data_IF_066978480732
#
_entry.id   IF_066978480732
#
_cell.length_a   1.000
_cell.length_b   1.000
_cell.length_c   1.000
_cell.angle_alpha   90.00
_cell.angle_beta   90.00
_cell.angle_gamma   90.00
#
_symmetry.space_group_name_H-M   'P 1'
#
loop_
_entity.id
_entity.type
_entity.pdbx_description
1 polymer ?
#
# COMPACT_ATOMS: atom_id res chain seq x y z
N UNK A 1 -1.31 -4.39 -34.43
CA UNK A 1 -1.03 -3.71 -32.57
C UNK A 1 -1.62 -3.76 -31.51
N UNK A 2 -3.33 -3.92 -31.23
CA UNK A 2 -4.07 -4.16 -30.14
C UNK A 2 -3.90 -5.32 -30.05
N UNK A 3 -3.72 -6.49 -30.36
CA UNK A 3 -3.83 -7.62 -30.27
C UNK A 3 -2.22 -7.96 -29.50
N UNK A 4 -1.18 -7.68 -29.99
CA UNK A 4 0.15 -8.20 -29.14
C UNK A 4 0.10 -7.40 -27.92
N UNK A 5 -0.18 -5.60 -27.70
CA UNK A 5 -0.36 -5.14 -26.52
C UNK A 5 -1.07 -6.01 -25.44
N UNK A 6 -2.17 -6.52 -25.73
CA UNK A 6 -3.07 -6.93 -25.15
C UNK A 6 -2.11 -8.23 -24.53
N UNK A 7 -1.67 -9.42 -25.57
CA UNK A 7 -1.43 -10.41 -25.20
C UNK A 7 0.00 -10.09 -24.25
N UNK A 8 0.81 -9.04 -24.73
CA UNK A 8 1.73 -8.61 -23.49
C UNK A 8 1.29 -8.46 -21.99
N UNK A 9 0.20 -7.72 -21.56
CA UNK A 9 -0.74 -7.27 -20.96
C UNK A 9 -0.89 -8.60 -19.59
N UNK A 10 -1.90 -9.10 -20.75
CA UNK A 10 -2.13 -10.74 -20.07
C UNK A 10 -0.80 -11.51 -19.64
N UNK A 11 0.39 -11.38 -20.35
CA UNK A 11 1.47 -12.46 -20.03
C UNK A 11 2.62 -11.44 -18.59
N UNK A 12 2.54 -10.43 -18.80
CA UNK A 12 2.38 -9.91 -17.02
C UNK A 12 1.97 -10.37 -16.15
N UNK A 13 0.38 -10.08 -16.44
CA UNK A 13 -0.58 -10.59 -15.04
C UNK A 13 -0.07 -12.22 -14.74
N UNK A 14 0.18 -12.97 -16.06
CA UNK A 14 0.05 -14.49 -15.50
C UNK A 14 1.74 -14.20 -14.89
N UNK A 15 3.08 -13.49 -15.40
CA UNK A 15 3.54 -13.30 -14.41
C UNK A 15 3.76 -13.17 -13.45
N UNK A 16 3.16 -12.22 -12.92
CA UNK A 16 2.63 -11.90 -11.35
C UNK A 16 2.01 -12.99 -10.83
N UNK A 17 1.07 -13.09 -11.22
CA UNK A 17 0.38 -14.48 -10.44
C UNK A 17 1.03 -15.60 -9.82
N UNK A 18 2.08 -16.16 -11.16
CA UNK A 18 2.92 -17.49 -10.67
C UNK A 18 4.14 -17.21 -9.57
N UNK A 19 4.33 -15.48 -9.67
CA UNK A 19 5.37 -15.61 -9.06
C UNK A 19 4.45 -15.13 -7.84
N UNK A 20 3.78 -14.61 -7.33
CA UNK A 20 2.78 -14.71 -6.31
C UNK A 20 2.50 -15.68 -5.15
N UNK A 21 2.12 -16.86 -6.34
CA UNK A 21 1.95 -18.01 -6.13
C UNK A 21 3.07 -18.88 -5.39
N UNK A 22 4.22 -18.52 -6.09
CA UNK A 22 5.95 -19.26 -6.00
C UNK A 22 5.93 -18.70 -4.34
N UNK A 23 6.01 -17.54 -4.17
CA UNK A 23 6.08 -16.66 -2.72
C UNK A 23 5.29 -17.10 -1.97
N UNK A 24 4.14 -17.43 -2.33
CA UNK A 24 3.36 -18.43 -1.29
C UNK A 24 3.38 -19.68 -0.74
N UNK A 25 4.25 -20.25 -1.84
CA UNK A 25 4.49 -21.97 -1.12
C UNK A 25 5.69 -21.77 -0.75
N UNK A 26 6.16 -20.94 -0.37
CA UNK A 26 7.56 -21.15 0.03
C UNK A 26 7.47 -20.81 1.07
N UNK A 27 7.51 -21.92 1.95
CA UNK A 27 7.64 -21.59 3.65
C UNK A 27 8.86 -21.28 4.03
N UNK A 28 9.13 -20.15 5.21
CA UNK A 28 10.09 -19.63 5.62
C UNK A 28 11.07 -18.19 4.88
N UNK A 29 10.47 -17.98 3.70
CA UNK A 29 11.07 -17.28 2.66
C UNK A 29 11.07 -15.50 3.43
N UNK A 30 12.66 -15.53 2.99
CA UNK A 30 13.21 -13.93 4.00
C UNK A 30 12.20 -12.99 2.45
N UNK A 31 12.41 -11.66 3.23
CA UNK A 31 12.05 -10.26 2.60
C UNK A 31 13.20 -10.53 1.49
N UNK A 32 14.11 -9.87 1.74
CA UNK A 32 15.39 -10.24 0.99
C UNK A 32 15.51 -11.31 -0.38
N UNK A 33 15.37 -12.19 -0.37
CA UNK A 33 14.74 -13.33 -1.27
C UNK A 33 13.55 -13.31 -2.14
N UNK A 34 12.53 -12.71 -1.72
CA UNK A 34 11.52 -12.36 -2.94
C UNK A 34 11.57 -10.86 -3.10
N UNK A 35 11.71 -10.11 -2.53
CA UNK A 35 12.45 -8.60 -2.57
C UNK A 35 13.15 -8.86 -4.31
N UNK A 36 14.24 -9.82 -4.49
CA UNK A 36 15.13 -10.09 -5.03
C UNK A 36 13.82 -10.80 -7.00
N UNK A 37 13.32 -11.85 -6.17
CA UNK A 37 12.76 -12.03 -7.40
C UNK A 37 12.06 -11.51 -7.65
N UNK A 38 10.96 -10.25 -7.38
CA UNK A 38 10.38 -9.67 -7.72
C UNK A 38 11.14 -8.41 -8.94
N UNK A 39 12.28 -7.85 -8.02
CA UNK A 39 12.88 -7.23 -9.14
C UNK A 39 13.88 -8.36 -10.38
N UNK A 40 13.99 -9.19 -10.10
CA UNK A 40 14.26 -10.18 -11.30
C UNK A 40 13.25 -9.81 -12.59
N UNK A 41 12.13 -10.08 -11.72
CA UNK A 41 10.49 -10.27 -12.82
C UNK A 41 10.50 -8.98 -13.86
N UNK A 42 10.72 -7.44 -12.68
CA UNK A 42 10.32 -6.20 -13.15
C UNK A 42 11.79 -6.49 -14.51
N UNK A 43 12.79 -6.57 -14.40
CA UNK A 43 13.83 -6.45 -15.28
C UNK A 43 13.57 -7.15 -16.29
N UNK A 44 12.91 -8.50 -16.33
CA UNK A 44 12.78 -9.23 -17.80
C UNK A 44 11.19 -8.61 -18.26
N UNK A 45 10.36 -8.08 -17.55
CA UNK A 45 9.00 -7.25 -18.14
C UNK A 45 9.98 -6.28 -19.04
N UNK A 46 10.97 -5.54 -18.18
CA UNK A 46 11.28 -4.66 -18.81
C UNK A 46 12.12 -4.09 -20.05
N UNK A 47 12.61 -5.15 -20.24
CA UNK A 47 12.86 -5.65 -21.61
C UNK A 47 12.05 -5.48 -22.69
N UNK A 48 10.92 -5.55 -22.56
CA UNK A 48 9.65 -6.27 -23.54
C UNK A 48 8.80 -4.91 -23.58
N UNK A 49 9.28 -4.08 -22.90
CA UNK A 49 8.63 -2.89 -23.04
C UNK A 49 8.71 -1.62 -24.14
N UNK A 50 8.16 -1.15 -24.91
CA UNK A 50 8.35 -0.15 -26.11
C UNK A 50 7.53 1.46 -25.48
N UNK A 51 6.78 1.30 -24.81
CA UNK A 51 6.34 2.71 -24.55
C UNK A 51 6.83 3.04 -22.64
N UNK A 52 7.24 4.53 -22.85
CA UNK A 52 7.86 5.15 -21.08
C UNK A 52 6.42 5.00 -20.24
N UNK A 53 5.23 4.79 -20.11
CA UNK A 53 4.46 5.11 -19.63
C UNK A 53 3.86 3.36 -19.02
N UNK A 54 4.14 2.49 -19.64
CA UNK A 54 4.26 0.90 -19.64
C UNK A 54 5.62 0.95 -18.17
N UNK A 55 6.86 1.30 -19.00
CA UNK A 55 7.64 0.78 -17.85
C UNK A 55 7.73 1.25 -16.23
N UNK A 56 6.79 2.40 -16.33
CA UNK A 56 6.23 3.36 -14.97
C UNK A 56 4.87 2.39 -14.38
N UNK A 57 4.03 1.66 -15.36
CA UNK A 57 3.23 0.81 -14.72
C UNK A 57 3.71 -0.73 -14.45
N UNK A 58 4.39 -0.86 -14.84
CA UNK A 58 5.29 -2.05 -14.38
C UNK A 58 6.27 -1.98 -13.31
N UNK A 59 6.80 -1.17 -12.77
CA UNK A 59 7.67 -0.59 -11.50
C UNK A 59 6.53 -0.17 -11.02
N UNK A 60 5.49 0.03 -11.07
CA UNK A 60 4.34 0.63 -9.90
C UNK A 60 3.53 -0.80 -9.67
N UNK A 61 3.47 -1.70 -10.26
CA UNK A 61 3.01 -3.39 -9.78
C UNK A 61 3.90 -4.05 -9.27
N UNK A 62 5.25 -3.75 -9.24
CA UNK A 62 6.51 -4.43 -8.54
C UNK A 62 6.70 -3.60 -7.36
N UNK A 63 6.36 -2.26 -7.30
CA UNK A 63 6.57 -1.55 -6.34
C UNK A 63 5.49 -2.39 -5.02
N UNK A 64 3.90 -2.11 -5.79
CA UNK A 64 2.95 -2.74 -4.81
C UNK A 64 3.00 -4.05 -4.21
N UNK A 65 3.72 -5.21 -5.12
CA UNK A 65 3.79 -6.62 -4.64
C UNK A 65 4.97 -6.48 -3.60
N UNK A 66 6.11 -5.72 -4.13
CA UNK A 66 7.28 -6.05 -2.66
C UNK A 66 7.07 -5.39 -1.11
N UNK A 67 5.86 -3.99 -1.33
CA UNK A 67 5.07 -3.46 -0.36
C UNK A 67 4.10 -4.68 0.03
N UNK A 68 3.59 -5.08 -0.68
CA UNK A 68 2.38 -6.56 0.01
C UNK A 68 3.52 -7.32 0.30
N UNK A 69 4.28 -7.73 0.24
CA UNK A 69 5.41 -8.97 0.58
C UNK A 69 5.64 -8.73 2.35
N UNK A 70 6.67 -7.41 2.08
CA UNK A 70 6.85 -6.78 2.90
C UNK A 70 5.98 -6.60 4.16
N UNK A 71 5.07 -6.62 4.09
CA UNK A 71 3.64 -6.94 4.79
C UNK A 71 3.56 -8.30 5.70
N UNK A 72 3.51 -9.19 4.72
CA UNK A 72 3.17 -10.10 5.23
C UNK A 72 3.75 -11.40 5.52
N UNK A 73 5.41 -11.00 5.31
CA UNK A 73 6.44 -11.57 5.54
C UNK A 73 6.60 -11.05 6.87
N UNK A 74 6.14 -9.84 7.63
CA UNK A 74 6.76 -9.40 8.96
C UNK A 74 7.96 -9.38 9.10
N UNK A 75 8.30 -8.44 7.56
CA UNK A 75 9.83 -8.07 7.86
C UNK A 75 10.49 -6.86 9.11
N UNK A 76 11.67 -6.30 8.96
CA UNK A 76 11.91 -5.10 9.88
C UNK A 76 11.51 -3.99 9.36
N UNK A 77 11.42 -2.93 10.00
CA UNK A 77 11.02 -1.78 9.35
C UNK A 77 11.86 -1.09 8.54
N UNK A 78 13.40 -1.23 8.48
CA UNK A 78 13.90 -0.73 7.30
C UNK A 78 13.58 -1.54 5.90
N UNK A 79 13.42 -2.62 5.80
CA UNK A 79 12.58 -3.47 4.92
C UNK A 79 11.44 -2.80 4.89
N UNK A 80 10.45 -2.96 5.71
CA UNK A 80 9.19 -2.17 4.95
C UNK A 80 8.96 -0.70 4.85
N UNK A 81 10.18 -0.20 5.34
CA UNK A 81 9.96 1.12 5.42
C UNK A 81 10.85 1.28 3.56
N UNK A 82 11.48 1.02 3.19
CA UNK A 82 12.22 0.63 1.74
C UNK A 82 11.62 0.55 0.88
N UNK A 83 10.84 -0.76 1.16
CA UNK A 83 9.30 -1.16 0.27
C UNK A 83 8.56 -0.04 0.16
N UNK A 84 7.70 0.33 1.09
CA UNK A 84 7.24 1.48 1.12
C UNK A 84 7.63 2.96 0.58
N UNK A 85 9.08 3.48 0.65
CA UNK A 85 9.48 4.60 -0.28
C UNK A 85 9.52 4.58 -1.45
N UNK A 86 9.73 2.75 -2.22
CA UNK A 86 9.44 2.36 -3.41
C UNK A 86 8.54 2.98 -4.14
N UNK A 87 7.26 2.29 -3.71
CA UNK A 87 5.64 2.73 -4.08
C UNK A 87 5.91 3.75 -3.83
N UNK A 88 6.03 4.99 -2.80
CA UNK A 88 5.65 6.47 -2.76
C UNK A 88 6.44 7.05 -3.74
N UNK A 89 7.65 6.99 -4.07
CA UNK A 89 8.57 7.75 -5.17
C UNK A 89 7.86 7.50 -6.34
N UNK A 90 7.61 6.20 -6.75
CA UNK A 90 6.88 5.73 -8.04
C UNK A 90 5.47 6.32 -8.05
N UNK A 91 4.83 6.62 -7.05
CA UNK A 91 3.63 6.88 -6.96
C UNK A 91 2.47 5.97 -6.84
N UNK A 92 1.31 6.11 -6.50
CA UNK A 92 0.06 4.52 -6.57
C UNK A 92 -0.42 4.37 -7.54
N UNK A 93 -0.99 3.05 -7.60
CA UNK A 93 -1.58 3.41 -9.32
C UNK A 93 -3.25 3.92 -8.99
N UNK A 94 -3.71 3.66 -7.94
CA UNK A 94 -4.73 4.10 -7.70
C UNK A 94 -5.20 4.70 -6.26
N UNK A 95 -6.34 5.27 -6.22
CA UNK A 95 -6.18 5.34 -4.64
C UNK A 95 -7.13 3.82 -3.64
N UNK A 96 -6.57 3.07 -4.19
CA UNK A 96 -7.15 1.07 -3.37
C UNK A 96 -5.43 1.42 -3.22
N UNK A 97 -4.98 1.58 -3.53
CA UNK A 97 -3.10 0.96 -3.82
C UNK A 97 -2.81 1.83 -2.60
N UNK A 98 -3.09 3.45 -2.63
CA UNK A 98 -2.65 4.44 -1.61
C UNK A 98 -3.21 3.68 -0.10
N UNK A 99 -4.64 3.08 -0.12
CA UNK A 99 -5.44 3.03 1.16
C UNK A 99 -4.94 1.96 1.66
N UNK A 100 -4.42 0.48 0.68
CA UNK A 100 -3.99 -0.61 1.38
C UNK A 100 -2.23 -0.21 1.53
N UNK A 101 -1.62 0.34 1.41
CA UNK A 101 -0.15 1.22 1.75
C UNK A 101 -0.62 1.58 3.29
N UNK A 102 -1.55 2.44 3.57
CA UNK A 102 -1.68 2.83 4.48
C UNK A 102 -2.07 1.27 5.64
N UNK A 103 -2.87 0.69 5.50
CA UNK A 103 -3.09 0.06 5.82
C UNK A 103 -2.41 -1.43 6.37
N UNK A 104 -1.69 -1.72 5.63
CA UNK A 104 -0.25 -2.49 5.57
C UNK A 104 0.80 -1.29 7.02
N UNK A 105 1.11 -0.22 6.61
CA UNK A 105 2.18 0.34 7.82
C UNK A 105 0.94 0.54 8.91
N UNK A 106 0.12 0.77 9.37
CA UNK A 106 -0.64 0.63 10.37
C UNK A 106 -0.91 -0.89 10.86
N UNK A 107 -1.48 -1.90 10.27
CA UNK A 107 -1.18 -3.21 10.73
C UNK A 107 0.37 -4.10 11.05
N UNK A 108 1.17 -3.50 10.02
CA UNK A 108 2.89 -3.98 10.68
C UNK A 108 3.13 -3.03 12.09
N UNK A 109 2.53 -2.00 12.07
CA UNK A 109 2.96 -0.71 13.46
C UNK A 109 2.40 -1.53 15.16
N UNK A 110 1.09 -2.37 15.04
CA UNK A 110 0.30 -2.69 15.31
C UNK A 110 0.88 -4.01 15.89
N UNK A 111 1.05 -4.62 14.78
CA UNK A 111 1.89 -6.11 15.23
C UNK A 111 3.54 -6.26 15.80
N UNK A 112 4.25 -5.23 15.21
CA UNK A 112 5.92 -4.81 15.79
C UNK A 112 6.23 -3.85 16.50
N UNK A 113 5.78 -2.11 16.06
CA UNK A 113 6.37 -1.62 16.46
C UNK A 113 5.61 -0.09 16.30
N UNK A 114 4.46 0.31 17.73
CA UNK A 114 3.43 1.39 17.92
C UNK A 114 4.86 2.41 17.13
N UNK A 115 5.54 2.36 17.48
CA UNK A 115 6.24 4.36 16.91
C UNK A 115 6.01 4.74 15.75
N UNK A 116 5.66 3.57 14.84
CA UNK A 116 5.41 3.38 13.29
C UNK A 116 4.42 3.96 13.03
N UNK A 117 3.01 3.97 14.35
CA UNK A 117 1.81 4.31 13.65
C UNK A 117 1.37 5.97 13.32
N UNK A 118 2.22 6.47 13.91
CA UNK A 118 1.74 8.05 13.31
C UNK A 118 1.98 8.40 11.86
N UNK A 119 2.98 7.11 11.05
CA UNK A 119 3.07 7.64 9.81
C UNK A 119 1.86 6.99 8.97
N UNK A 120 1.30 5.94 9.31
CA UNK A 120 0.30 4.85 9.09
C UNK A 120 -0.96 5.85 9.06
N UNK A 121 -0.85 6.48 10.35
CA UNK A 121 -2.45 7.28 10.71
C UNK A 121 -2.48 8.45 9.50
N UNK A 122 -1.43 8.96 9.38
CA UNK A 122 -0.80 10.17 8.22
C UNK A 122 -1.44 9.72 6.84
N UNK A 123 -0.84 8.54 6.73
CA UNK A 123 -1.50 8.13 4.98
C UNK A 123 -2.65 7.44 5.03
N UNK A 124 -3.35 6.74 6.27
CA UNK A 124 -4.86 6.59 6.06
C UNK A 124 -5.31 7.69 5.68
N UNK A 125 -5.15 9.13 6.37
CA UNK A 125 -6.03 10.23 6.52
C UNK A 125 -6.08 10.94 5.16
N UNK A 126 -4.73 10.76 4.54
CA UNK A 126 -4.29 11.17 3.25
C UNK A 126 -5.19 9.83 1.99
N UNK A 127 -5.48 9.01 2.26
CA UNK A 127 -6.10 7.95 1.52
C UNK A 127 -7.28 8.21 1.67
N UNK A 128 -7.88 8.23 2.38
CA UNK A 128 -9.28 8.30 2.94
C UNK A 128 -9.91 9.93 2.17
N UNK A 129 -8.73 11.04 2.12
CA UNK A 129 -9.20 12.08 1.50
C UNK A 129 -9.50 11.94 0.12
N UNK A 130 -8.52 11.16 -0.48
CA UNK A 130 -8.51 10.87 -2.11
C UNK A 130 -10.01 10.23 -2.81
N UNK A 131 -10.00 8.83 -1.46
CA UNK A 131 -11.70 8.48 -1.44
C UNK A 131 -12.79 8.92 -1.71
N UNK A 132 -12.54 10.44 -0.46
CA UNK A 132 -13.58 10.60 -0.52
C UNK A 132 -14.08 11.37 -2.22
N UNK A 133 -13.15 12.01 -2.98
CA UNK A 133 -13.34 12.42 -3.63
C UNK A 133 -13.91 11.84 -4.72
N UNK A 134 -13.91 10.66 -4.92
CA UNK A 134 -14.81 9.30 -5.45
C UNK A 134 -16.13 9.88 -5.61
N UNK A 135 -17.02 9.41 -6.80
CA UNK A 135 -18.68 9.55 -6.53
C UNK A 135 -18.76 8.25 -5.65
N UNK A 136 -19.59 9.17 -4.10
CA UNK A 136 -20.26 7.87 -3.42
C UNK A 136 -20.82 6.98 -3.98
N UNK A 137 -21.42 6.36 -4.77
CA UNK A 137 -21.76 5.40 -5.35
C UNK A 137 -20.41 4.43 -6.04
N UNK A 138 -19.00 5.27 -5.77
CA UNK A 138 -17.97 4.42 -6.65
C UNK A 138 -17.58 3.35 -5.07
N UNK A 139 -17.60 1.76 -6.25
CA UNK A 139 -17.50 0.59 -5.45
C UNK A 139 -16.16 0.63 -4.62
N UNK A 140 -14.93 1.36 -5.11
CA UNK A 140 -13.83 1.29 -4.25
C UNK A 140 -14.00 2.37 -3.31
N UNK A 141 -14.63 3.50 -3.23
CA UNK A 141 -14.36 4.12 -2.63
C UNK A 141 -15.62 3.00 -1.28
N UNK A 142 -16.39 2.70 -1.63
CA UNK A 142 -17.45 2.07 -0.35
C UNK A 142 -16.16 0.80 0.25
N UNK A 143 -15.45 0.28 -0.60
CA UNK A 143 -14.67 -1.29 -0.13
C UNK A 143 -13.79 -0.84 0.92
N UNK A 144 -12.58 0.17 0.58
CA UNK A 144 -11.41 1.06 0.91
C UNK A 144 -11.95 1.83 2.36
N UNK A 145 -13.25 2.39 2.37
CA UNK A 145 -13.50 2.88 3.59
C UNK A 145 -13.86 2.13 4.78
N UNK A 146 -14.51 1.11 4.64
CA UNK A 146 -15.12 0.10 5.12
C UNK A 146 -13.86 -0.95 5.53
N UNK A 147 -12.78 -0.67 4.54
CA UNK A 147 -11.47 -1.59 5.05
C UNK A 147 -10.80 -0.67 5.95
N UNK A 148 -10.96 0.57 5.70
CA UNK A 148 -9.94 1.66 6.70
C UNK A 148 -10.71 1.34 8.38
N UNK A 149 -12.29 1.59 8.44
CA UNK A 149 -13.16 1.15 9.85
C UNK A 149 -12.89 -0.24 9.81
N UNK A 150 -12.07 -1.26 9.84
CA UNK A 150 -12.04 -2.51 9.95
C UNK A 150 -10.62 -2.54 10.08
N UNK A 151 -9.59 -1.27 9.82
CA UNK A 151 -8.09 -1.93 9.99
C UNK A 151 -7.67 -0.84 11.42
N UNK A 152 -9.20 0.14 11.60
CA UNK A 152 -9.29 1.11 12.38
C UNK A 152 -9.50 0.35 13.92
N UNK A 153 -10.21 -0.24 13.74
CA UNK A 153 -11.08 -1.63 14.96
C UNK A 153 -9.59 -2.28 15.16
N UNK A 154 -9.21 -2.64 14.61
CA UNK A 154 -8.28 -4.16 14.68
C UNK A 154 -6.96 -3.55 15.35
N UNK A 155 -6.42 -2.37 15.02
CA UNK A 155 -4.95 -1.65 15.82
C UNK A 155 -6.05 -1.04 16.94
N UNK A 156 -6.62 -0.46 17.04
CA UNK A 156 -7.14 -0.10 18.36
C UNK A 156 -7.30 -1.36 19.25
N UNK A 157 -7.75 -2.41 19.10
CA UNK A 157 -7.52 -3.54 19.70
C UNK A 157 -6.59 -3.92 20.34
N UNK A 158 -5.51 -3.38 19.80
CA UNK A 158 -3.70 -3.08 20.33
C UNK A 158 -3.51 -1.66 20.79
N UNK A 159 -4.16 -0.86 21.33
CA UNK A 159 -3.79 0.10 21.89
C UNK A 159 -3.58 1.55 21.19
N UNK A 160 -3.49 0.82 19.64
CA UNK A 160 -3.13 1.86 18.71
C UNK A 160 -4.26 2.80 18.29
N UNK A 161 -4.39 4.11 18.67
CA UNK A 161 -5.39 5.44 18.94
C UNK A 161 -4.88 5.92 17.66
N UNK A 162 -5.95 6.70 16.60
CA UNK A 162 -5.30 8.20 16.15
C UNK A 162 -4.37 8.83 16.80
N UNK A 163 -3.29 9.59 16.57
CA UNK A 163 -3.05 10.36 16.99
C UNK A 163 -4.55 11.54 17.51
N UNK A 164 -4.49 12.05 18.37
CA UNK A 164 -5.70 13.23 19.19
C UNK A 164 -5.57 13.90 18.36
N UNK A 165 -6.55 14.13 17.65
CA UNK A 165 -7.15 15.37 16.95
C UNK A 165 -7.18 16.10 17.75
N UNK A 166 -5.80 17.11 17.47
CA UNK A 166 -5.73 18.52 18.17
C UNK A 166 -7.18 19.62 17.85
N UNK A 167 -7.90 18.99 18.78
CA UNK A 167 -9.39 19.51 18.61
C UNK A 167 -8.67 20.79 19.49
N UNK A 168 -8.19 22.21 18.84
CA UNK A 168 -8.10 23.33 19.30
C UNK A 168 -8.85 23.12 20.05
N UNK A 169 -8.41 23.48 21.63
CA UNK A 169 -9.25 24.20 22.83
C UNK A 169 -10.30 25.09 22.22
N UNK A 170 -11.79 25.27 21.80
CA UNK A 170 -12.61 25.98 22.06
C UNK A 170 -12.20 26.80 23.48
N UNK A 171 -11.24 28.02 22.88
CA UNK A 171 -11.66 29.61 23.25
C UNK A 171 -12.97 29.78 23.63
N UNK A 172 -13.95 30.16 24.74
CA UNK A 172 -15.12 30.00 25.15
C UNK A 172 -14.72 31.43 25.66
N UNK A 173 -13.81 32.60 24.63
CA UNK A 173 -14.44 33.89 25.15
C UNK A 173 -16.23 34.04 25.20
N UNK A 174 -16.40 34.19 26.55
CA UNK A 174 -17.38 35.55 26.75
C UNK A 174 -17.38 35.61 27.94
N UNK A 175 -16.88 37.42 27.85
CA UNK A 175 -17.61 38.33 28.49
C UNK A 175 -18.22 38.30 29.45
N UNK A 176 -17.02 38.99 30.83
CA UNK A 176 -18.12 39.66 32.14
C UNK A 176 -19.29 40.49 31.44
N UNK A 177 -20.07 40.35 31.93
CA UNK A 177 -21.00 42.06 32.20
C UNK A 177 -22.06 41.71 33.59
#
# INVERSE_FOLDING_TARGET
MKTVRKRFWQQVATAFDKLNIALLQEEGLSFAKGEREYLALQRKLLRQVELEWESLQIKRLIARSILLFAYTTGCSWTEMGRALRRSSRLGYLNASDQAAAAHFVLLWASDNDHSKATLGWKMLEAAERRLLRLRRNHMTRKQELAAGVAVRKRVARKGLLPPASVSSPKETSRRRA
#
